data_IF_908934647232
#
_entry.id   IF_908934647232
#
_cell.length_a   1.000
_cell.length_b   1.000
_cell.length_c   1.000
_cell.angle_alpha   90.00
_cell.angle_beta   90.00
_cell.angle_gamma   90.00
#
_symmetry.space_group_name_H-M   'P 1'
#
loop_
_entity.id
_entity.type
_entity.pdbx_description
1 polymer ?
#
# COMPACT_ATOMS: atom_id res chain seq x y z
N UNK A 1 1.73 -82.06 -30.30
CA UNK A 1 3.03 -81.65 -31.15
C UNK A 1 2.24 -79.67 -30.33
N UNK A 2 2.81 -79.71 -28.99
CA UNK A 2 4.06 -78.85 -29.01
C UNK A 2 3.88 -77.17 -29.27
N UNK A 3 3.19 -76.37 -28.43
CA UNK A 3 4.50 -75.92 -27.17
C UNK A 3 5.20 -74.57 -28.17
N UNK A 4 4.24 -73.48 -27.07
CA UNK A 4 5.97 -72.04 -27.04
C UNK A 4 4.85 -70.71 -26.66
N UNK A 5 4.73 -70.98 -25.51
CA UNK A 5 5.00 -69.58 -24.10
C UNK A 5 4.77 -68.79 -24.69
N UNK A 6 4.70 -67.31 -24.86
CA UNK A 6 4.73 -66.04 -23.89
C UNK A 6 3.73 -65.44 -23.08
N UNK A 7 4.24 -65.02 -21.98
CA UNK A 7 4.02 -64.00 -21.23
C UNK A 7 5.39 -64.11 -20.31
N UNK A 8 5.12 -62.23 -19.32
CA UNK A 8 4.37 -61.32 -19.42
C UNK A 8 5.32 -59.76 -19.56
N UNK A 9 4.95 -58.28 -19.71
CA UNK A 9 5.80 -57.48 -18.82
C UNK A 9 4.81 -56.27 -19.33
N UNK A 10 4.36 -55.08 -18.03
CA UNK A 10 3.98 -54.00 -17.47
C UNK A 10 3.84 -52.66 -18.35
N UNK A 11 3.39 -51.60 -18.55
CA UNK A 11 3.97 -50.77 -18.42
C UNK A 11 2.41 -50.11 -18.58
N UNK A 12 1.66 -49.37 -17.36
CA UNK A 12 2.12 -48.08 -16.79
C UNK A 12 1.48 -46.85 -17.19
N UNK A 13 0.46 -46.25 -16.67
CA UNK A 13 0.16 -44.96 -16.46
C UNK A 13 0.31 -43.54 -17.31
N UNK A 14 -0.96 -42.80 -18.23
CA UNK A 14 -1.29 -42.05 -18.78
C UNK A 14 -2.56 -41.20 -17.57
N UNK A 15 -2.16 -40.55 -16.60
CA UNK A 15 -2.59 -40.06 -15.66
C UNK A 15 -3.19 -38.47 -16.71
N UNK A 16 -4.59 -38.30 -16.56
CA UNK A 16 -5.23 -36.65 -16.91
C UNK A 16 -4.29 -35.78 -16.22
N UNK A 17 -3.60 -34.37 -16.82
CA UNK A 17 -2.50 -33.56 -16.29
C UNK A 17 -3.41 -33.46 -15.04
N UNK A 18 -2.96 -33.02 -14.02
CA UNK A 18 -3.68 -32.95 -12.56
C UNK A 18 -3.79 -30.73 -13.17
N UNK A 19 -5.13 -30.27 -13.42
CA UNK A 19 -5.62 -29.08 -13.20
C UNK A 19 -4.53 -28.24 -11.97
N UNK A 20 -3.35 -27.46 -12.57
CA UNK A 20 -3.17 -26.20 -12.54
C UNK A 20 -3.16 -25.75 -11.21
N UNK A 21 -3.39 -26.20 -10.03
CA UNK A 21 -4.05 -25.38 -9.18
C UNK A 21 -3.25 -23.94 -8.46
N UNK A 22 -4.40 -22.81 -8.44
CA UNK A 22 -3.34 -21.76 -8.11
C UNK A 22 -2.98 -22.06 -6.97
N UNK A 23 -1.58 -21.24 -6.88
CA UNK A 23 -0.36 -21.37 -5.83
C UNK A 23 -1.67 -21.04 -4.51
N UNK A 24 -0.83 -22.02 -3.51
CA UNK A 24 -1.70 -21.96 -2.35
C UNK A 24 -1.30 -20.99 -1.31
N UNK A 25 -0.26 -20.04 -1.88
CA UNK A 25 0.14 -18.94 -1.02
C UNK A 25 0.08 -17.63 -1.47
N UNK A 26 -0.77 -17.08 -2.40
CA UNK A 26 -1.07 -16.10 -3.04
C UNK A 26 -2.21 -15.49 -2.68
N UNK A 27 -1.66 -14.38 -1.29
CA UNK A 27 -2.25 -14.07 -0.32
C UNK A 27 -3.46 -12.48 -1.27
N UNK A 28 -3.91 -12.07 -0.55
CA UNK A 28 -4.96 -10.47 -1.27
C UNK A 28 -4.33 -9.73 0.03
N UNK A 29 -3.89 -8.56 -0.60
CA UNK A 29 -2.61 -7.61 -0.42
C UNK A 29 -3.74 -5.91 -0.95
N UNK A 30 -3.82 -5.08 0.37
CA UNK A 30 -4.69 -3.83 -0.02
C UNK A 30 -3.16 -2.50 -1.05
N UNK A 31 -3.55 -2.30 -1.73
CA UNK A 31 -2.67 -1.49 -2.54
C UNK A 31 -2.74 0.04 -1.97
N UNK A 32 -1.30 -0.15 -1.35
CA UNK A 32 -1.25 1.00 0.07
C UNK A 32 -1.07 2.60 -0.79
N UNK A 33 -0.91 2.94 -2.72
CA UNK A 33 -1.20 4.05 -2.81
C UNK A 33 -2.28 4.69 -2.75
N UNK A 34 -3.54 4.07 -3.02
CA UNK A 34 -4.90 4.27 -2.74
C UNK A 34 -5.03 5.23 -1.36
N UNK A 35 -4.50 3.90 -0.36
CA UNK A 35 -5.42 4.53 1.06
C UNK A 35 -3.97 5.52 1.79
N UNK A 36 -2.42 5.38 1.08
CA UNK A 36 -1.63 6.09 1.92
C UNK A 36 -1.47 7.81 1.22
N UNK A 37 -1.65 7.71 0.05
CA UNK A 37 -1.51 9.02 -1.02
C UNK A 37 -2.82 9.34 -1.47
N UNK A 38 -3.82 8.86 -2.10
CA UNK A 38 -5.30 8.76 -2.79
C UNK A 38 -6.23 10.04 -1.67
N UNK A 39 -6.11 10.18 -0.59
CA UNK A 39 -6.54 10.73 0.18
C UNK A 39 -6.82 12.18 0.80
N UNK A 40 -7.52 12.84 0.01
CA UNK A 40 -7.78 14.57 -0.39
C UNK A 40 -8.28 15.22 1.15
N UNK A 41 -7.86 16.29 1.58
CA UNK A 41 -8.51 17.14 2.48
C UNK A 41 -9.77 17.74 2.33
N UNK A 42 -10.35 17.37 1.07
CA UNK A 42 -11.69 17.90 0.59
C UNK A 42 -12.94 17.78 1.36
N UNK A 43 -13.70 18.27 2.27
CA UNK A 43 -15.14 17.78 2.86
C UNK A 43 -15.93 17.33 1.79
N UNK A 44 -16.49 17.99 0.58
CA UNK A 44 -17.72 17.51 -0.13
C UNK A 44 -17.44 15.96 -0.80
N UNK A 45 -16.20 15.70 -0.59
CA UNK A 45 -15.82 14.38 -0.59
C UNK A 45 -15.99 13.05 0.43
N UNK A 46 -16.29 13.57 1.14
CA UNK A 46 -17.02 13.13 2.31
C UNK A 46 -18.34 12.64 2.49
N UNK A 47 -18.70 11.55 1.58
CA UNK A 47 -20.30 11.92 1.75
C UNK A 47 -21.08 10.75 2.97
N UNK A 48 -22.16 11.46 3.41
CA UNK A 48 -22.78 10.47 4.54
C UNK A 48 -22.99 9.09 4.20
N UNK A 49 -24.14 8.75 2.95
CA UNK A 49 -24.22 8.17 2.07
C UNK A 49 -23.12 7.72 1.05
N UNK A 50 -22.50 7.07 0.93
CA UNK A 50 -21.49 7.04 -0.25
C UNK A 50 -21.86 6.10 -1.45
N UNK A 51 -22.87 4.75 -0.79
CA UNK A 51 -23.31 4.14 -1.74
C UNK A 51 -24.47 4.77 -2.92
N UNK A 52 -25.45 5.46 -2.01
CA UNK A 52 -26.11 6.73 -2.67
C UNK A 52 -25.48 7.89 -4.03
N UNK A 53 -24.86 8.23 -3.17
CA UNK A 53 -24.41 9.17 -3.23
C UNK A 53 -23.04 8.91 -5.00
N UNK A 54 -22.46 8.02 -4.74
CA UNK A 54 -21.98 7.34 -5.65
C UNK A 54 -22.50 6.75 -6.93
N UNK A 55 -23.93 5.99 -6.34
CA UNK A 55 -24.62 5.32 -7.70
C UNK A 55 -25.42 6.61 -8.54
N UNK A 56 -25.77 7.77 -7.95
CA UNK A 56 -26.51 8.81 -8.55
C UNK A 56 -25.24 9.68 -9.40
N UNK A 57 -24.40 9.67 -9.09
CA UNK A 57 -22.95 10.12 -9.62
C UNK A 57 -22.31 8.84 -11.33
N UNK A 58 -22.50 7.95 -10.97
CA UNK A 58 -22.54 7.30 -11.57
C UNK A 58 -23.39 7.02 -12.83
N UNK A 59 -24.33 6.89 -12.59
CA UNK A 59 -25.75 7.37 -13.28
C UNK A 59 -26.01 8.49 -14.42
N UNK A 60 -25.36 9.79 -13.66
CA UNK A 60 -25.27 10.89 -14.20
C UNK A 60 -23.81 10.96 -14.97
N UNK A 61 -22.84 10.63 -15.09
CA UNK A 61 -21.54 10.25 -15.39
C UNK A 61 -21.95 9.08 -16.32
N UNK A 62 -22.17 7.91 -16.52
CA UNK A 62 -22.94 6.59 -17.86
C UNK A 62 -22.75 6.99 -18.84
N UNK A 63 -23.40 8.22 -19.26
CA UNK A 63 -23.05 8.83 -20.86
C UNK A 63 -21.53 8.77 -21.28
N UNK A 64 -20.79 8.89 -19.96
CA UNK A 64 -19.12 8.81 -20.82
C UNK A 64 -18.52 7.98 -20.00
N UNK A 65 -17.73 7.57 -21.12
CA UNK A 65 -16.94 6.24 -20.69
C UNK A 65 -15.32 6.83 -19.53
N UNK A 66 -14.97 8.26 -20.01
CA UNK A 66 -14.01 8.92 -19.63
C UNK A 66 -14.95 9.99 -18.83
N UNK A 67 -14.33 10.63 -17.58
CA UNK A 67 -14.40 11.87 -16.74
C UNK A 67 -13.68 12.77 -16.72
N UNK A 68 -14.09 13.97 -17.40
CA UNK A 68 -13.07 15.32 -17.00
C UNK A 68 -13.23 16.09 -16.23
N UNK A 69 -12.64 16.90 -16.03
CA UNK A 69 -12.35 17.86 -14.74
C UNK A 69 -13.91 18.60 -14.55
N UNK A 70 -14.15 19.34 -16.04
CA UNK A 70 -15.62 20.17 -16.36
C UNK A 70 -16.80 19.25 -15.42
N UNK A 71 -16.65 18.35 -16.20
CA UNK A 71 -18.00 17.08 -15.55
C UNK A 71 -17.74 16.28 -14.26
N UNK A 72 -16.86 16.53 -13.28
CA UNK A 72 -16.41 16.44 -12.16
C UNK A 72 -17.40 17.34 -11.29
N UNK A 73 -16.49 18.54 -12.01
CA UNK A 73 -16.88 19.62 -11.34
C UNK A 73 -18.67 20.17 -10.92
N UNK A 74 -19.73 19.93 -12.38
CA UNK A 74 -20.61 20.57 -12.32
C UNK A 74 -21.13 18.87 -11.56
N UNK A 75 -21.01 17.56 -11.42
CA UNK A 75 -21.19 16.35 -11.09
C UNK A 75 -21.70 16.46 -9.38
N UNK A 76 -20.34 17.02 -8.88
CA UNK A 76 -19.77 16.96 -7.43
C UNK A 76 -20.14 18.86 -7.20
N UNK A 77 -20.66 19.73 -7.92
CA UNK A 77 -20.63 21.11 -7.35
C UNK A 77 -19.79 21.31 -6.57
N UNK A 78 -18.29 21.11 -7.22
CA UNK A 78 -17.03 21.79 -6.97
C UNK A 78 -16.32 22.79 -7.74
N UNK A 79 -15.35 23.60 -7.13
CA UNK A 79 -14.48 24.08 -8.03
C UNK A 79 -13.49 22.99 -9.30
N UNK A 80 -13.97 23.74 -10.11
CA UNK A 80 -12.77 22.81 -11.37
C UNK A 80 -11.34 22.77 -11.13
N UNK A 81 -11.01 23.57 -9.98
CA UNK A 81 -9.60 23.06 -9.58
C UNK A 81 -9.50 22.04 -8.55
N UNK A 82 -10.68 21.92 -7.95
CA UNK A 82 -10.77 20.83 -6.83
C UNK A 82 -10.82 19.21 -7.64
N UNK A 83 -11.73 19.56 -8.52
CA UNK A 83 -11.73 18.34 -9.99
C UNK A 83 -10.77 18.03 -10.27
N UNK A 84 -9.57 18.97 -11.03
CA UNK A 84 -7.96 19.05 -11.21
C UNK A 84 -7.14 17.81 -10.20
N UNK A 85 -7.60 18.86 -9.33
CA UNK A 85 -6.37 18.24 -8.20
C UNK A 85 -7.22 16.37 -7.81
N UNK A 86 -8.59 16.16 -8.10
CA UNK A 86 -8.76 14.97 -8.07
C UNK A 86 -8.44 13.75 -8.76
N UNK A 87 -8.48 14.47 -10.66
CA UNK A 87 -7.79 13.65 -11.66
C UNK A 87 -6.81 13.41 -11.24
N UNK A 88 -5.58 14.56 -10.75
CA UNK A 88 -4.21 14.79 -10.60
C UNK A 88 -3.73 13.37 -9.75
N UNK A 89 -4.44 13.53 -8.66
CA UNK A 89 -4.12 12.39 -7.72
C UNK A 89 -4.58 11.25 -8.00
N UNK A 90 -5.82 10.84 -8.63
CA UNK A 90 -6.22 9.36 -9.10
C UNK A 90 -4.86 8.60 -9.95
N UNK A 91 -5.01 9.70 -10.69
CA UNK A 91 -3.55 9.77 -12.01
C UNK A 91 -2.07 8.56 -11.30
N UNK A 92 -1.92 9.41 -10.41
CA UNK A 92 -0.66 9.19 -9.32
C UNK A 92 -0.92 8.52 -8.44
N UNK A 93 -2.32 7.59 -8.11
CA UNK A 93 -2.81 6.38 -7.45
C UNK A 93 -2.83 4.91 -7.87
N UNK A 94 -3.06 5.35 -9.40
CA UNK A 94 -3.33 4.49 -10.13
C UNK A 94 -2.68 3.08 -10.72
N UNK A 95 -3.00 1.98 -10.68
CA UNK A 95 -1.67 0.67 -10.44
C UNK A 95 -1.01 0.50 -11.95
N UNK A 96 -2.50 0.76 -12.51
CA UNK A 96 -1.94 0.08 -14.40
C UNK A 96 -1.17 1.41 -14.91
N UNK A 97 0.05 1.12 -15.52
CA UNK A 97 1.05 1.70 -16.26
C UNK A 97 0.28 1.98 -17.34
N UNK A 98 -0.54 0.75 -18.50
CA UNK A 98 -1.18 0.84 -19.56
C UNK A 98 -2.39 2.34 -19.18
N UNK A 99 -2.89 2.88 -18.57
CA UNK A 99 -3.64 3.93 -18.85
C UNK A 99 -3.20 5.30 -18.77
N UNK A 100 -4.13 5.58 -19.92
CA UNK A 100 -3.39 6.69 -20.69
C UNK A 100 -3.54 8.24 -19.57
N UNK A 101 -4.63 8.39 -18.47
CA UNK A 101 -4.27 9.10 -17.28
C UNK A 101 -3.05 9.59 -16.74
N UNK A 102 -2.06 8.05 -16.51
CA UNK A 102 -1.11 8.01 -16.32
C UNK A 102 -0.15 8.13 -16.83
N UNK A 103 -0.08 7.94 -18.46
CA UNK A 103 0.68 8.88 -19.03
C UNK A 103 0.61 10.17 -19.38
N UNK A 104 -0.34 10.94 -19.07
CA UNK A 104 -1.04 11.75 -19.63
C UNK A 104 0.06 12.92 -18.75
N UNK A 105 0.25 14.22 -19.80
CA UNK A 105 0.93 15.40 -19.06
C UNK A 105 -0.10 16.44 -18.07
N UNK A 106 0.20 16.80 -17.18
CA UNK A 106 -0.60 17.68 -16.40
C UNK A 106 -1.92 18.61 -16.96
N UNK A 107 -1.25 19.25 -18.05
CA UNK A 107 -2.12 19.83 -19.05
C UNK A 107 -2.97 18.81 -20.08
N UNK A 108 -2.69 17.59 -20.00
CA UNK A 108 -3.73 16.59 -21.37
C UNK A 108 -4.43 16.30 -20.16
N UNK A 109 -4.31 15.82 -18.74
CA UNK A 109 -5.45 15.55 -18.04
C UNK A 109 -6.71 15.30 -18.02
N UNK A 110 -7.36 16.77 -18.22
CA UNK A 110 -8.97 17.28 -18.81
C UNK A 110 -9.06 16.38 -20.11
N UNK A 111 -8.11 16.61 -21.03
CA UNK A 111 -8.57 15.86 -22.47
C UNK A 111 -8.49 14.52 -22.72
N UNK A 112 -7.68 13.50 -21.51
CA UNK A 112 -7.88 12.20 -21.74
C UNK A 112 -8.99 11.81 -20.76
N UNK A 113 -9.22 12.41 -19.74
CA UNK A 113 -10.07 11.74 -18.99
C UNK A 113 -9.57 10.61 -17.86
N UNK A 114 -10.53 10.76 -16.92
CA UNK A 114 -10.34 9.52 -16.02
C UNK A 114 -11.13 8.24 -16.37
N UNK A 115 -11.07 6.85 -16.23
CA UNK A 115 -12.11 5.50 -16.30
C UNK A 115 -13.02 6.03 -14.55
N UNK A 116 -14.71 5.98 -15.50
CA UNK A 116 -15.38 6.12 -14.18
C UNK A 116 -15.50 5.48 -13.18
N UNK A 117 -15.16 3.95 -13.32
CA UNK A 117 -15.28 2.84 -12.36
C UNK A 117 -13.80 3.72 -11.03
N UNK A 118 -12.87 3.55 -11.90
CA UNK A 118 -11.37 4.00 -11.14
C UNK A 118 -11.93 5.32 -10.38
N UNK A 119 -12.64 6.08 -10.32
CA UNK A 119 -13.10 7.03 -10.09
C UNK A 119 -14.05 7.26 -9.09
N UNK A 120 -15.07 6.36 -9.34
CA UNK A 120 -16.29 5.96 -8.26
C UNK A 120 -15.24 5.32 -6.61
N UNK A 121 -14.17 4.12 -7.72
CA UNK A 121 -13.77 3.96 -6.28
C UNK A 121 -12.59 4.59 -5.41
N UNK A 122 -12.06 5.74 -6.32
CA UNK A 122 -11.34 6.60 -5.60
C UNK A 122 -11.89 7.94 -5.31
N UNK A 123 -13.10 7.95 -4.80
CA UNK A 123 -13.97 8.61 -4.47
C UNK A 123 -14.28 7.68 -3.12
N UNK A 124 -14.72 6.89 -3.37
CA UNK A 124 -15.55 6.09 -2.23
C UNK A 124 -14.62 5.76 -0.80
N UNK A 125 -13.25 5.73 -1.40
CA UNK A 125 -12.41 5.31 0.00
C UNK A 125 -12.11 6.94 0.49
N UNK A 126 -12.42 7.81 -0.07
CA UNK A 126 -11.79 9.24 0.84
C UNK A 126 -12.51 9.27 2.11
N UNK A 127 -13.32 8.70 2.73
CA UNK A 127 -14.14 8.59 3.70
C UNK A 127 -13.46 7.27 4.92
N UNK A 128 -12.04 6.85 3.98
CA UNK A 128 -11.24 6.22 4.78
C UNK A 128 -10.46 6.82 6.32
N UNK A 129 -10.28 6.30 7.17
CA UNK A 129 -9.91 6.83 8.76
C UNK A 129 -8.18 6.29 8.60
N UNK A 130 -7.41 6.53 8.43
CA UNK A 130 -5.98 5.90 8.80
C UNK A 130 -5.39 5.90 10.17
N UNK A 131 -5.08 4.60 10.71
CA UNK A 131 -4.97 4.36 11.63
C UNK A 131 -3.75 5.39 12.19
N UNK A 132 -4.51 5.51 14.00
CA UNK A 132 -3.57 7.08 14.68
C UNK A 132 -2.96 5.99 15.48
N UNK A 133 -1.81 6.75 15.95
CA UNK A 133 -0.91 6.20 16.99
C UNK A 133 -1.95 5.84 18.33
N UNK A 134 -1.84 4.75 18.47
CA UNK A 134 -3.12 4.80 19.87
C UNK A 134 -1.88 5.49 21.37
N UNK A 135 -2.64 6.31 21.48
CA UNK A 135 -2.07 6.71 23.28
C UNK A 135 -2.77 5.58 23.92
N UNK A 136 -1.52 5.24 25.07
CA UNK A 136 -2.06 3.94 25.74
C UNK A 136 -3.30 4.25 26.58
N UNK A 137 -3.75 2.94 27.02
CA UNK A 137 -4.84 3.00 27.40
C UNK A 137 -5.32 4.07 28.85
N UNK A 138 -4.30 4.59 29.59
CA UNK A 138 -3.68 5.46 30.81
C UNK A 138 -3.36 6.72 30.59
N UNK A 139 -3.74 7.16 29.45
CA UNK A 139 -2.53 8.51 28.75
C UNK A 139 -3.38 9.76 29.45
N UNK A 140 -4.49 9.12 30.01
CA UNK A 140 -5.44 10.46 30.83
C UNK A 140 -4.61 10.68 32.02
N UNK A 141 -3.75 10.11 32.56
CA UNK A 141 -2.74 10.15 33.46
C UNK A 141 -1.09 11.29 33.48
N UNK A 142 -1.48 11.42 32.16
CA UNK A 142 -0.45 11.79 31.62
C UNK A 142 -0.67 13.28 31.14
N UNK A 143 -1.23 14.49 32.26
CA UNK A 143 -2.10 15.38 31.52
C UNK A 143 -0.43 16.56 31.45
N UNK A 144 -0.03 17.34 30.67
CA UNK A 144 0.44 18.17 30.43
C UNK A 144 1.41 18.71 31.03
N UNK A 145 2.57 18.26 30.02
CA UNK A 145 3.75 18.60 30.27
C UNK A 145 4.82 19.14 28.84
N UNK A 146 3.98 19.96 27.98
CA UNK A 146 4.61 21.06 27.34
C UNK A 146 6.09 21.36 27.93
N UNK A 147 7.14 21.25 27.53
CA UNK A 147 8.31 21.84 27.53
C UNK A 147 8.66 23.22 28.04
N UNK A 148 7.41 23.84 29.34
CA UNK A 148 7.62 25.13 29.38
C UNK A 148 9.16 25.05 30.16
N UNK A 149 9.53 26.16 29.52
CA UNK A 149 11.06 27.39 29.52
C UNK A 149 11.40 26.90 31.60
N UNK A 150 12.61 26.30 31.55
CA UNK A 150 13.43 26.55 32.04
C UNK A 150 14.96 26.22 32.26
N UNK A 151 15.83 26.66 31.42
CA UNK A 151 17.14 26.36 31.20
C UNK A 151 18.39 26.84 32.36
N UNK A 152 17.67 27.74 34.16
CA UNK A 152 18.43 28.48 34.79
C UNK A 152 17.57 28.60 35.91
N UNK A 153 17.68 27.27 37.01
CA UNK A 153 18.64 28.25 38.10
C UNK A 153 18.32 26.56 39.33
N UNK A 154 19.18 26.18 39.99
CA UNK A 154 19.61 25.84 41.02
C UNK A 154 20.40 24.20 41.03
N UNK A 155 21.39 24.78 41.05
CA UNK A 155 22.61 23.51 42.10
C UNK A 155 22.23 23.00 42.35
N UNK A 156 22.44 21.79 42.41
CA UNK A 156 23.10 20.83 43.81
C UNK A 156 23.01 19.09 43.24
N UNK A 157 24.13 18.53 43.65
CA UNK A 157 24.04 17.07 43.57
C UNK A 157 24.45 16.04 42.06
N UNK A 158 25.84 15.93 41.85
CA UNK A 158 26.12 15.07 40.96
C UNK A 158 25.82 14.04 41.50
N UNK A 159 25.12 13.12 41.09
CA UNK A 159 25.23 11.80 41.07
C UNK A 159 24.88 11.07 39.86
N UNK A 160 25.17 10.32 39.46
CA UNK A 160 25.44 8.99 38.16
C UNK A 160 23.84 8.71 37.70
N UNK A 161 23.72 9.21 35.86
CA UNK A 161 23.22 8.98 35.04
C UNK A 161 22.78 7.69 34.51
N UNK A 162 22.19 6.77 35.30
CA UNK A 162 22.00 5.51 35.11
C UNK A 162 20.49 4.76 36.14
N UNK A 163 19.44 5.60 35.91
CA UNK A 163 18.74 5.05 37.20
C UNK A 163 17.54 6.45 36.96
N UNK A 164 17.20 6.42 35.23
CA UNK A 164 16.20 6.74 34.59
C UNK A 164 15.23 5.41 34.05
N UNK A 165 14.79 4.42 34.98
CA UNK A 165 14.04 3.58 34.48
C UNK A 165 12.64 4.55 33.69
N UNK A 166 12.95 5.01 32.29
CA UNK A 166 12.13 5.66 31.60
C UNK A 166 11.34 4.59 31.20
N UNK A 167 10.26 4.41 31.78
CA UNK A 167 9.03 3.82 31.46
C UNK A 167 8.69 4.43 30.00
N UNK A 168 9.15 3.61 29.19
CA UNK A 168 8.92 3.60 28.08
C UNK A 168 7.66 3.59 27.32
N UNK A 169 6.99 4.63 27.72
CA UNK A 169 5.71 4.97 27.02
C UNK A 169 5.76 5.61 25.87
N UNK A 170 5.88 4.69 24.96
CA UNK A 170 6.46 4.66 23.41
C UNK A 170 4.67 5.10 22.92
N UNK A 171 4.81 5.64 22.29
CA UNK A 171 3.82 6.13 21.47
C UNK A 171 3.64 4.87 20.70
N UNK A 172 2.44 4.04 20.78
CA UNK A 172 2.44 2.49 19.80
C UNK A 172 2.73 3.21 18.52
N UNK A 173 3.17 3.28 17.79
CA UNK A 173 3.31 4.17 16.16
C UNK A 173 2.64 2.64 15.81
N UNK A 174 1.47 2.71 14.93
CA UNK A 174 1.51 1.56 13.76
C UNK A 174 2.43 0.92 12.73
N UNK A 175 2.87 -0.08 12.64
CA UNK A 175 3.94 -1.03 12.12
C UNK A 175 2.75 -1.42 10.59
N UNK A 176 3.78 -1.26 9.66
CA UNK A 176 3.51 -1.94 8.21
C UNK A 176 2.59 -2.96 8.09
N UNK A 177 2.68 -3.93 9.41
CA UNK A 177 1.45 -4.92 9.30
C UNK A 177 -0.08 -4.26 9.67
N UNK A 178 0.36 -3.27 10.82
CA UNK A 178 -1.10 -3.04 11.65
C UNK A 178 -1.62 -1.85 10.40
N UNK A 179 -0.87 -1.42 9.09
CA UNK A 179 -1.86 -0.58 8.71
C UNK A 179 -2.33 -1.57 7.76
N UNK A 180 -1.89 -2.41 7.23
CA UNK A 180 -2.26 -3.55 6.07
C UNK A 180 -3.31 -4.16 7.06
N UNK A 181 -3.40 -4.31 7.77
CA UNK A 181 -4.17 -5.39 8.62
C UNK A 181 -6.00 -3.79 8.92
N UNK A 182 -5.15 -2.86 8.87
CA UNK A 182 -6.19 -2.20 9.14
C UNK A 182 -7.12 -1.83 7.71
N UNK A 183 -6.24 -1.72 6.41
CA UNK A 183 -6.76 -1.26 5.53
C UNK A 183 -7.62 -2.70 4.94
N UNK A 184 -7.10 -4.11 5.48
CA UNK A 184 -7.76 -5.15 4.72
C UNK A 184 -9.22 -5.31 5.67
N UNK A 185 -9.45 -4.73 7.02
CA UNK A 185 -10.47 -4.90 8.15
C UNK A 185 -11.09 -3.69 7.27
N UNK A 186 -11.06 -2.29 6.98
CA UNK A 186 -12.14 -1.25 6.18
C UNK A 186 -12.91 -2.09 4.88
N UNK A 187 -11.62 -2.78 4.07
CA UNK A 187 -12.16 -3.58 2.58
C UNK A 187 -13.17 -4.85 3.10
N UNK A 188 -12.63 -5.25 4.42
CA UNK A 188 -13.97 -6.67 4.69
C UNK A 188 -14.89 -5.83 4.91
N UNK A 189 -15.10 -4.59 5.61
CA UNK A 189 -16.31 -4.19 5.49
C UNK A 189 -17.27 -3.61 5.07
N UNK A 190 -16.29 -2.88 4.33
CA UNK A 190 -16.94 -2.01 2.87
C UNK A 190 -17.40 -3.19 1.56
N UNK A 191 -16.87 -4.06 1.79
CA UNK A 191 -16.55 -4.69 0.40
C UNK A 191 -18.19 -4.71 -0.47
N UNK A 192 -19.47 -5.79 -0.09
CA UNK A 192 -20.43 -5.03 -0.30
C UNK A 192 -21.23 -4.06 -1.31
N UNK A 193 -20.71 -2.80 -0.71
CA UNK A 193 -21.17 -1.59 -1.31
C UNK A 193 -20.04 -1.30 -2.25
N UNK A 194 -18.72 -1.72 -2.15
CA UNK A 194 -17.57 -1.20 -3.66
C UNK A 194 -18.18 -2.14 -4.72
N UNK A 195 -18.49 -3.47 -4.29
CA UNK A 195 -18.99 -4.02 -5.52
C UNK A 195 -20.40 -4.20 -5.98
N UNK A 196 -21.81 -3.34 -5.19
CA UNK A 196 -22.57 -2.91 -5.62
C UNK A 196 -22.23 -1.52 -6.64
N UNK A 197 -21.69 -0.82 -6.26
CA UNK A 197 -20.77 0.70 -7.13
C UNK A 197 -20.37 -0.08 -8.53
N UNK A 198 -19.70 -1.23 -8.60
CA UNK A 198 -19.34 -1.61 -9.76
C UNK A 198 -20.30 -2.58 -10.67
N UNK A 199 -21.10 -3.09 -9.71
CA UNK A 199 -21.95 -4.16 -10.51
C UNK A 199 -23.25 -3.75 -11.34
N UNK A 200 -23.67 -4.26 -12.29
CA UNK A 200 -24.38 -3.75 -13.07
C UNK A 200 -26.16 -4.91 -12.40
N UNK A 201 -27.19 -4.13 -13.04
CA UNK A 201 -28.30 -4.59 -12.69
C UNK A 201 -29.08 -5.79 -13.81
N UNK A 202 -29.43 -7.09 -13.69
CA UNK A 202 -29.74 -7.75 -15.01
C UNK A 202 -30.80 -7.66 -15.48
N UNK A 203 -31.12 -7.47 -16.22
CA UNK A 203 -32.60 -7.07 -16.90
C UNK A 203 -33.60 -8.30 -16.90
N UNK A 204 -34.55 -8.32 -16.04
CA UNK A 204 -36.10 -8.86 -16.25
C UNK A 204 -36.09 -9.93 -14.72
N UNK A 205 -35.02 -10.00 -13.76
CA UNK A 205 -35.29 -10.75 -12.21
C UNK A 205 -35.26 -9.32 -11.87
N UNK A 206 -35.44 -9.07 -10.76
CA UNK A 206 -35.87 -8.32 -9.63
C UNK A 206 -34.78 -7.39 -9.22
N UNK A 207 -34.78 -6.37 -8.72
CA UNK A 207 -34.24 -5.30 -8.35
C UNK A 207 -32.37 -5.75 -7.71
N UNK A 208 -32.74 -7.05 -6.83
CA UNK A 208 -31.74 -7.77 -6.03
C UNK A 208 -30.52 -8.48 -6.90
N UNK A 209 -30.99 -8.80 -8.08
CA UNK A 209 -29.78 -9.57 -8.89
C UNK A 209 -28.83 -8.47 -9.38
N UNK A 210 -27.93 -8.36 -8.82
CA UNK A 210 -26.27 -7.46 -8.93
C UNK A 210 -25.49 -8.82 -10.09
N UNK A 211 -25.62 -8.35 -10.74
CA UNK A 211 -23.93 -9.23 -11.64
C UNK A 211 -22.86 -7.75 -12.05
N UNK A 212 -21.90 -8.78 -12.02
CA UNK A 212 -20.11 -8.26 -11.72
C UNK A 212 -19.71 -9.05 -13.73
N UNK A 213 -19.14 -7.77 -14.08
CA UNK A 213 -18.53 -8.40 -15.52
C UNK A 213 -16.84 -8.38 -15.27
N UNK A 214 -15.89 -9.06 -16.51
CA UNK A 214 -15.03 -9.10 -15.89
C UNK A 214 -14.26 -7.79 -15.94
N UNK A 215 -14.68 -7.17 -16.78
CA UNK A 215 -14.23 -5.19 -16.44
C UNK A 215 -14.60 -4.43 -15.34
N UNK A 216 -15.72 -4.53 -14.60
CA UNK A 216 -15.68 -4.44 -13.27
C UNK A 216 -14.95 -4.98 -12.31
N UNK A 217 -14.96 -6.25 -12.72
CA UNK A 217 -13.69 -6.81 -11.32
C UNK A 217 -12.53 -6.63 -11.53
N UNK A 218 -11.90 -6.25 -12.65
CA UNK A 218 -10.28 -6.05 -12.72
C UNK A 218 -10.26 -4.59 -12.09
N UNK A 219 -11.20 -3.95 -12.55
CA UNK A 219 -10.67 -2.12 -11.63
C UNK A 219 -11.18 -2.29 -10.06
N UNK A 220 -11.38 -3.82 -9.35
CA UNK A 220 -10.90 -3.85 -8.11
C UNK A 220 -9.44 -4.06 -7.74
N UNK A 221 -8.73 -3.82 -9.09
CA UNK A 221 -7.81 -3.93 -8.73
C UNK A 221 -6.78 -2.70 -8.42
N UNK A 222 -7.58 -1.73 -8.44
CA UNK A 222 -7.20 0.23 -7.83
C UNK A 222 -6.65 -0.40 -5.88
N UNK A 223 -7.60 -0.80 -5.81
CA UNK A 223 -7.77 -1.02 -3.94
C UNK A 223 -7.16 -2.52 -3.67
N UNK A 224 -7.08 -3.76 -4.57
CA UNK A 224 -6.62 -4.85 -3.81
C UNK A 224 -5.57 -5.34 -5.41
N UNK A 225 -4.85 -6.45 -4.66
CA UNK A 225 -4.01 -7.22 -5.97
C UNK A 225 -3.52 -8.67 -4.88
N UNK A 226 -3.45 -9.80 -5.72
CA UNK A 226 -2.69 -11.67 -5.36
C UNK A 226 -1.91 -11.18 -6.10
N UNK A 227 -1.04 -11.96 -4.47
CA UNK A 227 0.15 -12.65 -5.07
C UNK A 227 1.26 -11.92 -4.13
N UNK A 228 2.52 -12.61 -4.07
CA UNK A 228 3.52 -12.56 -3.05
C UNK A 228 3.93 -11.13 -2.54
N UNK A 229 3.73 -10.38 -2.05
CA UNK A 229 4.51 -9.07 -1.14
C UNK A 229 5.53 -8.66 -2.24
N UNK A 230 5.68 -7.81 -3.32
CA UNK A 230 6.54 -7.14 -3.91
C UNK A 230 7.05 -8.06 -5.43
N UNK A 231 6.48 -9.16 -5.64
CA UNK A 231 5.80 -9.80 -7.10
C UNK A 231 5.01 -8.92 -8.39
N UNK A 232 5.24 -8.53 -9.51
CA UNK A 232 4.08 -7.89 -10.05
C UNK A 232 2.67 -8.97 -9.88
N UNK A 233 1.96 -8.45 -9.90
CA UNK A 233 0.61 -9.22 -9.27
C UNK A 233 -0.18 -9.94 -10.26
N UNK A 234 -0.76 -10.86 -10.10
CA UNK A 234 -1.27 -11.47 -11.05
C UNK A 234 -3.07 -10.71 -11.33
N UNK A 235 -3.29 -10.52 -12.71
CA UNK A 235 -4.48 -9.87 -12.81
C UNK A 235 -5.59 -10.73 -12.00
N UNK A 236 -6.87 -9.54 -11.77
CA UNK A 236 -7.96 -10.58 -10.99
C UNK A 236 -8.22 -11.74 -11.48
N UNK A 237 -8.91 -11.26 -12.47
CA UNK A 237 -9.91 -12.31 -13.54
C UNK A 237 -8.64 -13.35 -13.52
N UNK A 238 -7.61 -13.84 -14.15
CA UNK A 238 -6.75 -14.66 -13.53
C UNK A 238 -6.94 -15.59 -12.12
N UNK A 239 -6.58 -14.71 -11.20
CA UNK A 239 -6.73 -15.47 -9.86
C UNK A 239 -7.85 -15.81 -9.67
N UNK A 240 -9.11 -15.47 -9.72
CA UNK A 240 -10.38 -15.57 -9.28
C UNK A 240 -10.88 -17.01 -10.43
N UNK A 241 -11.71 -17.92 -9.94
CA UNK A 241 -11.66 -19.17 -10.63
C UNK A 241 -12.87 -18.75 -11.67
N UNK A 242 -13.76 -18.15 -11.01
CA UNK A 242 -14.75 -17.70 -12.18
C UNK A 242 -14.59 -17.15 -13.30
N UNK A 243 -13.55 -16.62 -13.55
CA UNK A 243 -13.03 -15.69 -14.52
C UNK A 243 -11.84 -16.42 -15.44
N UNK A 244 -11.15 -17.27 -14.42
CA UNK A 244 -9.90 -18.27 -15.02
C UNK A 244 -10.55 -18.67 -15.86
N UNK A 245 -9.79 -18.91 -17.20
CA UNK A 245 -9.60 -19.61 -18.33
C UNK A 245 -11.10 -18.86 -19.75
N UNK A 246 -11.24 -17.82 -19.57
CA UNK A 246 -12.58 -16.96 -20.17
C UNK A 246 -11.21 -16.72 -21.53
N UNK A 247 -12.15 -16.64 -22.60
CA UNK A 247 -11.30 -17.06 -23.88
C UNK A 247 -11.00 -15.67 -24.32
N UNK A 248 -10.26 -15.30 -24.87
CA UNK A 248 -10.09 -13.81 -25.56
C UNK A 248 -11.08 -13.26 -26.44
N UNK A 249 -11.48 -14.64 -27.46
CA UNK A 249 -12.53 -14.42 -28.31
C UNK A 249 -13.59 -14.79 -27.82
N UNK A 250 -14.07 -14.72 -26.37
CA UNK A 250 -15.43 -15.24 -26.19
C UNK A 250 -15.59 -14.46 -24.67
N UNK A 251 -16.69 -12.98 -24.53
CA UNK A 251 -16.21 -12.63 -23.32
C UNK A 251 -17.15 -13.40 -21.93
N UNK A 252 -16.48 -13.55 -21.27
CA UNK A 252 -16.93 -13.98 -19.78
C UNK A 252 -18.16 -13.36 -19.15
N UNK A 253 -19.24 -14.51 -18.80
CA UNK A 253 -20.61 -14.60 -18.16
C UNK A 253 -20.32 -13.57 -17.41
N UNK A 254 -21.27 -12.93 -17.10
CA UNK A 254 -21.22 -11.92 -15.89
C UNK A 254 -21.70 -12.93 -14.83
N UNK A 255 -21.13 -12.51 -13.73
CA UNK A 255 -20.93 -13.57 -12.41
C UNK A 255 -21.41 -12.93 -10.95
N UNK A 256 -22.46 -13.64 -10.73
CA UNK A 256 -23.20 -12.71 -9.22
C UNK A 256 -22.23 -12.02 -8.16
N UNK A 257 -22.56 -10.56 -8.21
CA UNK A 257 -21.86 -10.00 -7.36
C UNK A 257 -22.04 -10.78 -5.59
N UNK A 258 -22.79 -11.70 -5.19
CA UNK A 258 -22.81 -12.20 -4.13
C UNK A 258 -21.73 -13.04 -4.06
N UNK A 259 -21.35 -14.11 -5.17
CA UNK A 259 -20.43 -15.17 -5.67
C UNK A 259 -18.94 -14.43 -5.39
N UNK A 260 -18.81 -13.26 -6.21
CA UNK A 260 -17.98 -12.44 -6.06
C UNK A 260 -17.27 -11.87 -4.69
N UNK A 261 -18.14 -11.31 -3.68
CA UNK A 261 -18.01 -10.77 -2.39
C UNK A 261 -17.57 -11.99 -1.45
N UNK A 262 -17.92 -13.37 -1.35
CA UNK A 262 -17.79 -13.84 -1.01
C UNK A 262 -16.41 -14.68 -0.98
N UNK A 263 -16.58 -14.96 -2.38
CA UNK A 263 -14.86 -14.85 -2.83
C UNK A 263 -13.98 -14.48 -2.40
N UNK A 264 -13.85 -12.91 -2.34
CA UNK A 264 -13.45 -11.69 -1.79
C UNK A 264 -12.80 -11.61 -0.51
N UNK A 265 -14.34 -12.09 0.59
CA UNK A 265 -13.95 -11.91 1.85
C UNK A 265 -13.33 -13.09 2.44
N UNK A 266 -13.10 -14.62 2.04
CA UNK A 266 -13.13 -15.77 2.25
C UNK A 266 -11.29 -15.17 1.86
N UNK A 267 -11.17 -14.92 1.21
CA UNK A 267 -9.51 -14.03 0.85
C UNK A 267 -8.91 -13.35 1.87
N UNK A 268 -9.35 -12.22 2.10
CA UNK A 268 -9.55 -11.48 3.09
C UNK A 268 -9.28 -11.66 4.82
N UNK A 269 -10.07 -12.97 5.11
CA UNK A 269 -10.07 -13.56 6.28
C UNK A 269 -9.02 -14.20 6.06
N UNK A 270 -8.29 -15.24 5.52
CA UNK A 270 -7.19 -16.06 5.53
C UNK A 270 -5.82 -14.91 5.18
N UNK A 271 -5.70 -13.60 4.43
CA UNK A 271 -4.67 -12.61 4.73
C UNK A 271 -4.92 -12.43 6.45
N UNK A 272 -5.92 -12.15 7.12
CA UNK A 272 -5.67 -11.51 8.55
C UNK A 272 -5.29 -12.72 9.39
N UNK A 273 -5.93 -13.95 9.15
CA UNK A 273 -5.05 -14.86 9.85
C UNK A 273 -3.74 -15.05 9.72
N UNK A 274 -2.90 -14.71 8.38
CA UNK A 274 -1.86 -14.99 8.13
C UNK A 274 -0.93 -13.64 8.36
N UNK A 275 -1.53 -12.31 8.89
CA UNK A 275 -0.68 -11.48 9.83
C UNK A 275 -0.73 -11.37 10.86
N UNK A 276 -1.44 -12.50 11.50
CA UNK A 276 -1.82 -12.73 13.30
C UNK A 276 -0.66 -13.56 13.75
N UNK A 277 -0.57 -14.51 12.32
CA UNK A 277 0.44 -15.50 13.07
C UNK A 277 1.96 -15.06 12.85
N UNK A 278 2.21 -14.26 12.19
CA UNK A 278 3.90 -13.46 11.47
C UNK A 278 3.86 -12.58 12.93
N UNK A 279 2.86 -12.08 13.73
CA UNK A 279 3.17 -11.15 14.63
C UNK A 279 3.45 -11.67 16.15
N UNK A 280 2.66 -13.24 16.01
CA UNK A 280 2.54 -14.05 17.54
C UNK A 280 3.97 -14.74 17.41
N UNK A 281 4.32 -15.01 16.28
CA UNK A 281 5.61 -15.60 16.44
C UNK A 281 6.85 -14.86 16.88
N UNK A 282 6.83 -13.60 16.45
CA UNK A 282 7.97 -12.50 16.94
C UNK A 282 7.59 -12.12 18.66
N UNK A 283 6.75 -12.85 19.13
CA UNK A 283 6.68 -12.53 20.48
C UNK A 283 6.85 -12.93 21.76
N UNK A 284 6.58 -14.47 20.80
CA UNK A 284 6.83 -15.45 21.79
C UNK A 284 8.45 -16.33 21.56
N UNK A 285 9.64 -15.19 21.25
CA UNK A 285 10.79 -16.01 21.26
C UNK A 285 11.70 -15.96 22.89
N UNK A 286 11.82 -17.67 23.48
CA UNK A 286 12.91 -17.48 24.60
C UNK A 286 13.97 -16.71 24.71
N UNK A 287 14.17 -16.11 25.60
CA UNK A 287 15.88 -15.51 25.98
C UNK A 287 16.80 -16.43 25.60
N UNK A 288 17.15 -16.03 24.68
CA UNK A 288 18.49 -17.28 24.23
C UNK A 288 19.65 -16.66 24.60
N UNK A 289 19.80 -17.28 26.03
CA UNK A 289 21.24 -17.12 26.54
C UNK A 289 22.15 -17.48 25.43
N UNK A 290 23.16 -16.69 24.86
CA UNK A 290 24.69 -16.59 24.35
C UNK A 290 24.97 -15.70 24.12
N UNK A 291 25.61 -15.26 25.32
CA UNK A 291 26.94 -14.27 25.29
C UNK A 291 27.77 -15.05 24.28
N UNK A 292 28.33 -14.27 23.64
CA UNK A 292 29.85 -14.45 22.85
C UNK A 292 31.00 -13.15 23.14
N UNK A 293 31.62 -12.94 24.25
CA UNK A 293 32.97 -13.05 24.43
C UNK A 293 33.39 -11.38 23.08
N UNK A 294 33.92 -10.52 24.23
CA UNK A 294 33.99 -8.84 23.20
C UNK A 294 35.51 -9.42 22.64
N UNK A 295 35.69 -9.74 21.67
CA UNK A 295 37.13 -9.71 20.56
C UNK A 295 37.22 -8.45 19.50
N UNK A 296 38.19 -7.44 19.79
CA UNK A 296 38.63 -6.53 19.89
C UNK A 296 39.25 -6.85 18.33
N UNK A 297 38.42 -6.18 16.65
CA UNK A 297 39.28 -6.58 16.05
C UNK A 297 38.64 -5.21 14.80
N UNK A 298 39.51 -4.62 14.30
CA UNK A 298 39.72 -3.54 13.66
C UNK A 298 39.12 -3.29 12.25
N UNK A 299 38.19 -1.90 12.14
CA UNK A 299 38.12 -1.83 10.75
C UNK A 299 38.12 -2.81 9.09
N UNK A 300 36.76 -2.93 8.54
CA UNK A 300 36.79 -2.55 7.01
C UNK A 300 35.27 -3.12 7.01
N UNK A 301 34.45 -2.68 6.16
CA UNK A 301 33.24 -3.37 4.89
C UNK A 301 32.77 -4.50 5.34
N UNK A 302 31.47 -3.85 6.15
CA UNK A 302 30.33 -5.28 6.56
C UNK A 302 29.25 -4.49 5.60
N UNK A 303 29.13 -5.11 3.99
CA UNK A 303 27.70 -5.86 3.25
C UNK A 303 27.07 -5.93 4.37
N UNK A 304 25.67 -5.07 4.46
CA UNK A 304 24.59 -5.73 5.22
C UNK A 304 23.49 -6.32 4.49
N UNK A 305 23.40 -7.37 4.38
CA UNK A 305 22.81 -8.30 3.81
C UNK A 305 21.14 -7.78 3.86
N UNK A 306 20.70 -7.54 2.55
CA UNK A 306 19.52 -6.45 2.50
C UNK A 306 18.81 -7.76 1.86
N UNK A 307 17.61 -8.15 2.91
CA UNK A 307 16.31 -9.08 1.85
C UNK A 307 15.77 -8.31 0.70
N UNK A 308 15.87 -9.29 -0.03
CA UNK A 308 15.47 -8.65 -0.86
C UNK A 308 14.20 -8.73 -1.37
N UNK A 309 13.26 -7.50 -1.20
CA UNK A 309 11.86 -7.31 -1.52
C UNK A 309 11.79 -6.74 -2.88
N UNK A 310 11.28 -6.46 -3.71
CA UNK A 310 10.58 -7.01 -5.32
C UNK A 310 9.44 -5.47 -5.30
N UNK A 311 9.77 -5.12 -6.06
CA UNK A 311 9.06 -3.35 -5.74
C UNK A 311 9.49 -1.93 -4.95
N UNK A 312 10.81 -1.38 -5.04
CA UNK A 312 10.51 -0.24 -5.85
C UNK A 312 10.59 0.96 -4.84
N UNK A 313 10.86 0.52 -3.70
CA UNK A 313 11.58 1.47 -2.71
C UNK A 313 12.24 1.34 -2.03
N UNK A 314 13.61 2.34 -1.92
CA UNK A 314 14.92 1.63 -1.20
C UNK A 314 14.36 2.37 0.37
N UNK A 315 15.10 1.78 0.94
CA UNK A 315 14.51 1.70 2.80
C UNK A 315 15.85 2.04 3.39
N UNK A 316 16.31 3.11 4.35
CA UNK A 316 17.28 3.61 4.62
C UNK A 316 16.81 3.77 6.17
N UNK A 317 17.15 2.98 6.83
CA UNK A 317 16.67 2.83 8.13
C UNK A 317 17.55 2.75 9.03
N UNK A 318 17.32 3.20 10.47
CA UNK A 318 18.65 2.67 11.75
C UNK A 318 19.57 3.17 11.44
N UNK A 319 20.29 4.24 10.67
CA UNK A 319 21.36 4.63 10.67
C UNK A 319 21.69 5.48 12.05
N UNK A 320 22.35 4.99 12.58
CA UNK A 320 22.81 5.36 13.79
C UNK A 320 24.47 6.07 14.07
N UNK A 321 24.68 7.32 14.17
CA UNK A 321 26.31 7.57 14.50
C UNK A 321 27.20 7.10 13.39
N UNK A 322 26.52 7.29 12.16
CA UNK A 322 27.49 6.98 10.79
C UNK A 322 26.51 7.94 9.61
N UNK A 323 27.58 7.35 8.72
CA UNK A 323 27.36 8.16 7.26
C UNK A 323 27.33 7.33 6.48
N UNK A 324 26.07 7.14 5.83
CA UNK A 324 25.82 6.36 4.18
C UNK A 324 25.56 7.55 3.68
N UNK A 325 26.44 6.50 2.19
CA UNK A 325 25.88 7.38 0.80
C UNK A 325 25.58 6.52 -0.11
N UNK A 326 24.30 7.01 -1.04
CA UNK A 326 23.50 6.19 -1.54
C UNK A 326 23.67 6.87 -3.30
N UNK A 327 24.20 5.62 -4.33
CA UNK A 327 24.44 6.73 -5.63
C UNK A 327 22.84 5.99 -6.69
N UNK A 328 23.07 6.10 -7.81
CA UNK A 328 21.65 5.85 -8.77
C UNK A 328 22.18 4.48 -8.88
N UNK A 329 23.09 3.55 -8.92
CA UNK A 329 23.19 2.50 -9.15
C UNK A 329 22.88 1.53 -7.55
N UNK A 330 22.99 2.20 -6.56
CA UNK A 330 22.42 1.50 -5.21
C UNK A 330 20.86 1.31 -4.60
N UNK A 331 20.67 1.97 -5.45
CA UNK A 331 19.08 2.43 -5.91
C UNK A 331 17.95 1.78 -6.79
N UNK A 332 17.40 0.81 -6.55
CA UNK A 332 16.22 -0.22 -7.49
C UNK A 332 14.91 0.70 -7.00
N UNK A 333 14.84 1.63 -8.04
CA UNK A 333 13.78 2.35 -8.64
C UNK A 333 13.82 3.82 -8.01
N UNK A 334 12.85 4.56 -8.53
CA UNK A 334 12.97 6.15 -8.16
C UNK A 334 12.30 7.00 -6.85
N UNK A 335 12.20 5.49 -6.33
CA UNK A 335 11.44 6.48 -4.65
C UNK A 335 12.62 5.85 -3.50
N UNK A 336 12.67 6.82 -2.62
CA UNK A 336 13.29 6.48 -1.38
C UNK A 336 12.45 6.79 0.01
N UNK A 337 13.00 5.98 1.46
CA UNK A 337 12.26 5.83 2.19
C UNK A 337 13.29 6.13 3.21
N UNK A 338 13.61 7.29 4.32
CA UNK A 338 14.66 7.34 5.29
C UNK A 338 14.04 7.31 6.65
N UNK A 339 13.96 6.04 7.54
CA UNK A 339 13.40 5.86 8.55
C UNK A 339 14.29 6.12 9.67
N UNK A 340 14.23 6.86 10.97
CA UNK A 340 14.17 6.43 12.45
C UNK A 340 16.34 6.47 12.35
N UNK A 341 16.64 7.46 11.80
CA UNK A 341 17.62 7.02 11.37
C UNK A 341 18.51 8.56 12.79
N UNK A 342 19.72 8.41 13.50
CA UNK A 342 19.87 9.36 14.65
C UNK A 342 21.22 9.90 14.55
N UNK A 343 21.77 11.02 14.77
CA UNK A 343 23.23 11.49 14.99
C UNK A 343 23.73 10.91 13.69
N UNK A 344 23.22 10.99 12.51
CA UNK A 344 23.70 10.39 11.03
C UNK A 344 24.00 11.63 10.61
N UNK A 345 25.13 11.33 9.13
CA UNK A 345 24.94 12.08 7.52
C UNK A 345 24.98 11.33 6.69
N UNK A 346 23.48 11.31 5.57
CA UNK A 346 23.04 10.25 4.89
C UNK A 346 23.29 11.50 3.63
N UNK A 347 23.95 11.00 2.65
CA UNK A 347 23.97 11.47 1.04
C UNK A 347 23.35 10.21 0.32
N UNK A 348 22.07 10.51 -0.57
CA UNK A 348 21.69 10.30 -1.27
C UNK A 348 21.36 10.92 -2.81
N UNK A 349 22.45 10.48 -3.78
CA UNK A 349 22.95 11.08 -4.64
C UNK A 349 22.29 10.48 -6.11
N UNK A 350 20.87 10.75 -6.56
CA UNK A 350 20.41 9.88 -7.53
C UNK A 350 18.91 10.72 -7.71
N UNK A 351 18.76 11.04 -8.49
CA UNK A 351 17.24 11.15 -9.20
C UNK A 351 16.15 10.42 -8.73
N UNK A 352 15.43 10.92 -8.08
CA UNK A 352 14.29 10.06 -7.62
C UNK A 352 13.30 11.06 -7.59
N UNK A 353 11.79 10.45 -7.80
CA UNK A 353 10.54 11.08 -8.12
C UNK A 353 10.00 11.40 -6.45
N UNK A 354 10.03 10.76 -5.49
CA UNK A 354 9.47 10.70 -4.45
C UNK A 354 11.02 10.33 -3.21
N UNK A 355 10.90 11.28 -2.32
CA UNK A 355 11.47 10.98 -1.02
C UNK A 355 10.74 11.48 0.27
N UNK A 356 10.64 10.09 1.28
CA UNK A 356 9.79 10.63 2.50
C UNK A 356 11.08 10.41 3.45
N UNK A 357 10.66 11.19 4.46
CA UNK A 357 11.76 11.30 5.84
C UNK A 357 10.93 11.17 7.47
N UNK A 358 11.39 10.44 7.45
CA UNK A 358 10.01 9.76 8.99
C UNK A 358 10.94 9.74 9.72
N UNK A 359 10.85 9.90 11.25
CA UNK A 359 11.30 9.66 12.34
C UNK A 359 12.58 9.86 12.83
N UNK A 360 13.42 10.34 12.02
CA UNK A 360 14.90 10.89 11.87
C UNK A 360 15.27 11.46 13.25
N UNK A 361 16.41 11.76 13.91
CA UNK A 361 16.78 12.91 14.68
C UNK A 361 18.31 13.48 14.46
N UNK A 362 18.32 14.38 14.70
CA UNK A 362 20.34 15.12 15.01
C UNK A 362 20.60 14.11 13.35
N UNK A 363 19.95 14.33 12.53
CA UNK A 363 20.61 13.23 11.35
C UNK A 363 20.43 14.80 10.07
N UNK A 364 21.42 14.87 9.18
CA UNK A 364 22.02 15.71 7.87
C UNK A 364 21.09 14.87 6.99
N UNK A 365 20.89 14.93 5.65
CA UNK A 365 19.94 14.01 4.93
C UNK A 365 20.46 15.19 3.95
N UNK A 366 21.06 15.01 2.74
CA UNK A 366 21.12 15.24 1.25
C UNK A 366 20.48 14.22 0.56
N UNK A 367 19.68 15.47 -0.06
CA UNK A 367 19.21 14.36 -1.62
C UNK A 367 19.47 15.27 -2.58
N UNK A 368 19.58 14.31 -3.70
CA UNK A 368 19.61 14.70 -5.16
C UNK A 368 18.68 15.51 -5.81
N UNK A 369 18.69 15.07 -6.85
CA UNK A 369 17.15 15.84 -7.77
C UNK A 369 16.07 15.05 -7.60
N UNK A 370 15.43 15.35 -6.31
CA UNK A 370 13.75 14.59 -6.21
C UNK A 370 12.76 15.42 -6.44
N UNK A 371 11.96 14.83 -7.51
CA UNK A 371 10.54 15.67 -7.50
C UNK A 371 9.45 15.88 -6.33
N UNK A 372 9.17 15.25 -5.40
CA UNK A 372 8.83 15.84 -4.26
C UNK A 372 9.12 14.88 -2.87
N UNK A 373 9.10 15.83 -1.86
CA UNK A 373 10.01 15.12 -0.88
C UNK A 373 8.34 15.54 0.24
N UNK A 374 8.44 14.26 1.19
CA UNK A 374 7.62 14.42 2.66
C UNK A 374 8.65 14.00 3.86
N UNK A 375 8.43 15.47 4.65
CA UNK A 375 9.06 15.51 5.94
C UNK A 375 8.16 15.13 6.96
N UNK A 376 8.19 14.52 7.95
CA UNK A 376 7.13 14.10 8.67
C UNK A 376 7.81 14.11 9.98
N UNK A 377 7.89 15.69 11.04
CA UNK A 377 8.31 16.14 12.25
C UNK A 377 9.00 17.37 11.96
N UNK A 378 9.48 17.84 13.49
CA UNK A 378 9.99 19.29 13.32
C UNK A 378 11.91 18.90 13.31
N UNK A 379 12.48 18.69 12.17
CA UNK A 379 13.67 18.02 12.70
C UNK A 379 14.32 19.63 11.96
N UNK A 380 15.71 19.66 12.14
CA UNK A 380 16.71 21.00 11.45
C UNK A 380 17.25 20.01 10.62
N UNK A 381 16.54 19.67 9.38
CA UNK A 381 16.86 18.95 8.60
C UNK A 381 17.15 20.06 7.71
N UNK A 382 18.89 20.22 7.38
CA UNK A 382 19.59 20.85 6.18
C UNK A 382 19.32 20.04 4.75
N UNK A 383 18.13 20.23 4.20
CA UNK A 383 18.18 19.48 2.57
C UNK A 383 19.18 20.31 2.13
N UNK A 384 20.00 20.15 1.52
CA UNK A 384 20.43 20.67 0.39
C UNK A 384 20.47 20.04 -0.75
N UNK A 385 19.30 20.42 -1.56
CA UNK A 385 18.87 19.95 -3.10
C UNK A 385 20.01 20.32 -4.27
N UNK A 386 21.21 19.83 -4.16
CA UNK A 386 22.13 20.36 -5.71
C UNK A 386 20.90 20.18 -6.97
N UNK A 387 20.67 21.30 -7.34
CA UNK A 387 20.33 21.61 -8.00
C UNK A 387 21.76 22.18 -9.22
N UNK A 388 21.46 20.90 -10.04
CA UNK A 388 22.75 21.17 -11.45
C UNK A 388 21.30 21.69 -12.08
N UNK A 389 22.51 22.83 -12.40
CA UNK A 389 21.56 24.09 -13.29
C UNK A 389 20.84 24.04 -14.97
N UNK A 390 19.92 23.77 -15.57
CA UNK A 390 19.42 24.68 -16.24
C UNK A 390 18.88 23.48 -17.59
N UNK A 391 17.91 23.81 -18.37
CA UNK A 391 17.31 23.51 -19.55
C UNK A 391 16.11 22.54 -19.78
#
# INVERSE_FOLDING_TARGET
MADSTVSPSTSATGDPNPISNPNPSSLIHPRREAFEHGLLPIPKLIFPDPTLTLTQLRQKLASRPRVDSAALADSLQISTDYAKLILDTLASVLHSDSDPLVKARPAEIDSVGADLRDLILFLYIQSYKKLLPRSHRDSAAVADVWPSTSAFDGYLSALSPLQLVRSNSRRFMPSQADEEAHQLSYLQKHMANILSLLAEPVEGEGEESLVLTMEGFEHLGFLIQIGDKGAEGVPLSQAAPFFANSDPDMPATPVPAVQVHDWILQNIASALEHSTERISTKENGPPSASDPDVAMTDACTNSIKSSPSARGSNFIEGISKSSLVKQASDLRGSSVKVLNCHDSVIYILAPLRYATVYGCSDATIFLGAVGKVVLKFPILLVIQCFNGLLM
#
